data_IF_023238129386
#
_entry.id   IF_023238129386
#
_cell.length_a   1.000
_cell.length_b   1.000
_cell.length_c   1.000
_cell.angle_alpha   90.00
_cell.angle_beta   90.00
_cell.angle_gamma   90.00
#
_symmetry.space_group_name_H-M   'P 1'
#
loop_
_entity.id
_entity.type
_entity.pdbx_description
1 polymer ?
#
# COMPACT_ATOMS: atom_id res chain seq x y z
N UNK A 1 32.39 11.05 4.96
CA UNK A 1 31.96 11.32 5.69
C UNK A 1 30.55 10.64 6.59
N UNK A 2 30.81 8.99 7.03
CA UNK A 2 30.19 8.05 7.39
C UNK A 2 29.64 8.38 9.07
N UNK A 3 28.78 9.39 8.79
CA UNK A 3 28.14 9.70 10.22
C UNK A 3 28.04 8.59 11.57
N UNK A 4 28.82 9.00 12.56
CA UNK A 4 28.59 8.42 13.52
C UNK A 4 27.03 7.93 14.43
N UNK A 5 26.47 8.06 13.51
CA UNK A 5 24.45 7.86 13.52
C UNK A 5 24.53 6.56 12.97
N UNK A 6 24.92 6.25 12.22
CA UNK A 6 24.88 4.77 11.87
C UNK A 6 25.81 3.54 12.38
N UNK A 7 26.43 3.93 12.86
CA UNK A 7 27.60 3.33 14.27
C UNK A 7 26.45 2.67 15.49
N UNK A 8 25.89 4.12 15.59
CA UNK A 8 25.05 4.45 17.13
C UNK A 8 24.09 2.93 16.88
N UNK A 9 23.27 3.28 15.32
CA UNK A 9 22.06 2.60 15.39
C UNK A 9 22.47 1.16 15.32
N UNK A 10 23.53 0.87 15.00
CA UNK A 10 23.84 -0.65 14.96
C UNK A 10 24.26 -1.54 16.01
N UNK A 11 24.76 -0.47 16.84
CA UNK A 11 24.74 -0.88 18.74
C UNK A 11 23.46 -0.80 19.60
N UNK A 12 22.41 -0.77 19.33
CA UNK A 12 21.18 -0.70 19.82
C UNK A 12 20.11 -1.75 18.75
N UNK A 13 20.68 -2.74 18.52
CA UNK A 13 20.47 -4.14 18.51
C UNK A 13 18.96 -4.50 19.54
N UNK A 14 17.81 -4.21 19.22
CA UNK A 14 16.95 -4.89 20.04
C UNK A 14 17.13 -6.45 20.56
N UNK A 15 17.49 -7.16 21.84
CA UNK A 15 17.62 -8.24 22.39
C UNK A 15 16.44 -8.98 21.65
N UNK A 16 16.49 -10.46 21.44
CA UNK A 16 15.05 -11.00 21.63
C UNK A 16 13.95 -11.59 22.65
N UNK A 17 15.06 -10.93 23.79
CA UNK A 17 14.26 -10.78 24.60
C UNK A 17 12.94 -9.30 24.97
N UNK A 18 13.70 -8.37 24.57
CA UNK A 18 12.78 -7.65 24.17
C UNK A 18 11.78 -6.96 23.20
N UNK A 19 12.21 -7.98 21.88
CA UNK A 19 11.56 -8.74 20.64
C UNK A 19 10.28 -9.40 21.07
N UNK A 20 10.47 -10.25 21.91
CA UNK A 20 9.54 -10.84 22.88
C UNK A 20 8.41 -9.74 23.77
N UNK A 21 9.16 -9.12 24.88
CA UNK A 21 8.55 -7.90 25.00
C UNK A 21 7.60 -7.06 24.47
N UNK A 22 8.03 -6.53 23.32
CA UNK A 22 7.00 -5.80 22.21
C UNK A 22 5.66 -6.59 22.02
N UNK A 23 6.22 -7.94 21.74
CA UNK A 23 5.20 -8.94 21.10
C UNK A 23 3.94 -9.21 22.43
N UNK A 24 4.46 -9.49 23.50
CA UNK A 24 3.81 -9.67 24.38
C UNK A 24 2.81 -8.89 25.20
N UNK A 25 3.15 -7.50 25.17
CA UNK A 25 2.24 -6.54 25.11
C UNK A 25 1.35 -6.39 24.05
N UNK A 26 1.77 -6.68 22.57
CA UNK A 26 0.77 -6.59 21.26
C UNK A 26 -0.09 -7.39 21.45
N UNK A 27 0.33 -8.40 22.17
CA UNK A 27 -0.88 -10.07 22.61
C UNK A 27 -1.76 -9.80 23.53
N UNK A 28 -1.43 -8.96 24.95
CA UNK A 28 -2.10 -8.47 25.82
C UNK A 28 -3.18 -8.18 25.77
N UNK A 29 -4.58 -8.27 26.36
CA UNK A 29 -5.90 -7.52 26.25
C UNK A 29 -5.88 -6.22 26.49
N UNK A 30 -6.73 -5.67 26.11
CA UNK A 30 -6.92 -4.29 26.25
C UNK A 30 -5.22 -3.08 26.14
N UNK A 31 -4.31 -3.73 25.65
CA UNK A 31 -2.99 -2.83 25.58
C UNK A 31 -2.96 -2.61 24.05
N UNK A 32 -3.47 -1.62 23.40
CA UNK A 32 -3.11 -0.47 21.98
C UNK A 32 -1.92 -0.28 22.14
N UNK A 33 -1.59 0.36 20.65
CA UNK A 33 -0.05 0.48 20.54
C UNK A 33 0.38 1.69 21.26
N UNK A 34 -0.27 3.13 21.64
CA UNK A 34 -0.09 4.38 22.57
C UNK A 34 0.06 3.77 23.92
N UNK A 35 -0.58 2.69 24.67
CA UNK A 35 -0.33 2.46 25.91
C UNK A 35 0.69 1.21 25.86
N UNK A 36 0.91 0.62 25.05
CA UNK A 36 2.41 -0.42 25.04
C UNK A 36 3.28 0.75 24.96
N UNK A 37 3.23 1.69 24.22
CA UNK A 37 4.45 2.49 24.24
C UNK A 37 4.90 3.35 24.95
N UNK A 38 3.98 4.02 25.95
CA UNK A 38 3.76 4.56 27.24
C UNK A 38 4.74 3.46 28.40
N UNK A 39 3.64 2.13 28.17
CA UNK A 39 4.32 1.29 29.97
C UNK A 39 6.12 0.85 28.94
N UNK A 40 6.61 0.53 27.92
CA UNK A 40 7.81 0.41 28.09
C UNK A 40 8.70 1.48 28.55
N UNK A 41 8.12 2.58 27.48
CA UNK A 41 8.63 4.05 28.07
C UNK A 41 8.99 4.12 29.61
N UNK A 42 8.07 3.81 30.39
CA UNK A 42 7.98 4.10 31.98
C UNK A 42 9.10 2.85 32.85
N UNK A 43 8.85 1.77 31.91
CA UNK A 43 9.62 0.42 32.43
C UNK A 43 11.28 0.95 31.84
N UNK A 44 11.54 1.49 31.06
CA UNK A 44 13.21 2.14 30.88
C UNK A 44 13.31 3.62 31.08
N UNK A 45 12.63 4.18 32.21
CA UNK A 45 12.63 5.27 32.67
C UNK A 45 14.05 5.59 33.22
N UNK A 46 15.04 4.81 33.55
CA UNK A 46 16.41 4.72 34.39
C UNK A 46 17.32 4.86 33.34
N UNK A 47 16.81 4.81 31.93
CA UNK A 47 18.16 5.13 30.72
C UNK A 47 18.70 5.85 30.22
N UNK A 48 19.43 6.59 29.64
CA UNK A 48 20.02 8.12 29.27
C UNK A 48 19.29 8.31 27.95
N UNK A 49 18.83 7.59 26.74
CA UNK A 49 18.31 8.22 25.77
C UNK A 49 17.10 7.14 25.93
N UNK A 50 15.83 8.24 24.97
CA UNK A 50 15.00 7.48 24.61
C UNK A 50 14.78 6.12 23.61
N UNK A 51 15.89 6.02 22.75
CA UNK A 51 15.71 4.49 22.16
C UNK A 51 16.53 3.40 23.30
N UNK A 52 17.46 3.78 24.26
CA UNK A 52 17.77 3.04 25.25
C UNK A 52 16.54 2.88 26.33
N UNK A 53 15.81 3.46 26.20
CA UNK A 53 14.50 3.71 27.31
C UNK A 53 13.38 2.20 26.59
N UNK A 54 13.61 2.94 25.38
CA UNK A 54 12.14 1.68 24.91
C UNK A 54 13.45 0.08 24.91
N UNK A 55 14.18 0.00 24.58
CA UNK A 55 15.24 -1.32 23.95
C UNK A 55 15.26 -2.27 25.74
N UNK A 56 15.33 -1.00 27.28
CA UNK A 56 15.43 -1.60 28.02
C UNK A 56 14.00 -1.84 29.18
N UNK A 57 12.82 -0.97 28.57
CA UNK A 57 11.64 -1.05 28.52
C UNK A 57 10.96 -2.29 28.50
N UNK A 58 11.43 -2.71 27.09
CA UNK A 58 10.82 -3.60 26.55
C UNK A 58 11.09 -5.35 27.37
N UNK A 59 12.99 -5.92 27.48
CA UNK A 59 13.24 -6.39 28.27
C UNK A 59 12.83 -6.29 29.74
N UNK A 60 12.56 -5.60 30.41
CA UNK A 60 11.88 -5.57 31.72
C UNK A 60 10.42 -6.29 31.70
N UNK A 61 10.02 -6.04 30.69
CA UNK A 61 8.23 -6.15 30.27
C UNK A 61 7.94 -7.81 31.55
N UNK A 62 9.07 -8.54 31.40
CA UNK A 62 8.90 -10.07 31.67
C UNK A 62 9.55 -9.84 33.41
N UNK A 63 10.31 -9.00 33.70
CA UNK A 63 10.82 -8.61 35.31
C UNK A 63 10.02 -7.87 36.02
N UNK A 64 9.11 -7.04 35.27
CA UNK A 64 8.86 -6.16 36.73
C UNK A 64 7.46 -6.65 37.27
N UNK A 65 7.20 -6.24 37.96
CA UNK A 65 6.55 -6.66 39.08
C UNK A 65 5.13 -6.45 39.07
N UNK A 66 3.96 -6.85 39.07
CA UNK A 66 2.60 -6.80 38.75
C UNK A 66 2.06 -5.09 39.47
N UNK A 67 2.91 -4.49 40.74
CA UNK A 67 2.85 -3.11 40.93
C UNK A 67 3.61 -2.19 40.12
N UNK A 68 4.69 -2.70 39.37
CA UNK A 68 5.66 -1.62 38.31
C UNK A 68 4.76 -1.67 37.42
N UNK A 69 4.17 -2.90 36.83
CA UNK A 69 3.48 -2.91 35.57
C UNK A 69 1.74 -2.11 35.86
N UNK A 70 1.24 -2.24 36.87
CA UNK A 70 0.00 -1.05 37.15
C UNK A 70 0.58 -0.06 37.27
N UNK A 71 1.89 0.75 38.00
CA UNK A 71 2.39 1.71 37.81
C UNK A 71 2.92 2.64 36.13
N UNK A 72 3.47 1.65 35.69
CA UNK A 72 3.46 1.79 34.15
C UNK A 72 2.48 2.01 33.30
N UNK A 73 0.82 2.09 33.85
CA UNK A 73 -0.25 2.77 33.28
C UNK A 73 -1.09 1.39 32.05
N UNK A 74 -0.55 -0.28 32.99
CA UNK A 74 -1.14 -0.97 32.59
C UNK A 74 -2.84 -1.52 33.16
N UNK A 75 -4.00 -1.49 32.56
CA UNK A 75 -4.97 -2.20 33.41
C UNK A 75 -4.60 -3.40 34.31
N UNK A 76 -5.31 -3.52 35.43
CA UNK A 76 -5.26 -4.37 36.09
C UNK A 76 -5.21 -5.47 35.56
N UNK A 77 -6.11 -6.12 34.51
CA UNK A 77 -6.50 -7.44 33.96
C UNK A 77 -5.13 -7.88 32.91
N UNK A 78 -4.91 -6.38 32.48
CA UNK A 78 -3.36 -6.23 31.41
C UNK A 78 -1.89 -6.78 32.47
N UNK A 79 -1.85 -5.82 33.30
CA UNK A 79 -0.97 -5.86 34.39
C UNK A 79 -0.64 -7.86 34.83
N UNK A 80 -1.73 -8.12 35.41
CA UNK A 80 -1.91 -9.71 36.04
C UNK A 80 -1.72 -10.30 34.68
N UNK A 81 -2.42 -10.81 33.52
CA UNK A 81 -1.79 -11.19 32.04
C UNK A 81 -0.30 -10.94 32.03
N UNK A 82 0.41 -10.44 32.42
CA UNK A 82 1.54 -10.25 31.55
C UNK A 82 2.27 -10.51 33.03
N UNK A 83 2.24 -10.32 34.26
CA UNK A 83 2.98 -11.06 35.71
C UNK A 83 2.84 -12.39 36.01
N UNK A 84 1.42 -13.46 35.03
CA UNK A 84 0.90 -14.44 35.96
C UNK A 84 1.93 -15.32 34.42
N UNK A 85 2.57 -14.46 33.51
CA UNK A 85 3.60 -15.10 32.25
C UNK A 85 2.74 -15.36 31.34
N UNK A 86 1.19 -15.46 31.31
CA UNK A 86 0.56 -15.80 29.96
C UNK A 86 0.75 -15.14 28.76
N UNK A 87 1.33 -13.76 28.75
CA UNK A 87 1.73 -12.90 27.87
C UNK A 87 3.25 -13.23 27.50
N UNK A 88 4.22 -13.96 28.25
CA UNK A 88 5.23 -14.47 27.69
C UNK A 88 4.90 -15.44 26.89
N UNK A 89 4.18 -16.72 27.30
CA UNK A 89 4.24 -17.90 26.61
C UNK A 89 3.33 -17.45 25.67
N UNK A 90 2.19 -16.63 25.42
CA UNK A 90 1.42 -16.10 23.42
C UNK A 90 2.64 -15.48 22.68
N UNK A 91 3.55 -14.69 23.24
CA UNK A 91 4.62 -14.07 22.51
C UNK A 91 5.80 -15.24 21.71
N UNK A 92 5.79 -16.45 23.08
CA UNK A 92 6.98 -17.40 22.51
C UNK A 92 5.89 -18.13 21.43
N UNK A 93 4.35 -18.59 21.57
CA UNK A 93 3.92 -19.42 21.03
C UNK A 93 3.92 -18.61 19.40
N UNK A 94 3.23 -17.19 19.68
CA UNK A 94 2.97 -16.67 18.07
C UNK A 94 4.13 -16.36 17.31
N UNK A 95 5.32 -16.16 18.00
CA UNK A 95 7.06 -16.04 17.50
C UNK A 95 7.13 -17.33 16.77
N UNK A 96 6.94 -18.34 17.20
CA UNK A 96 7.25 -20.06 16.51
C UNK A 96 6.31 -19.80 15.17
N UNK A 97 5.31 -19.65 15.49
CA UNK A 97 4.22 -19.79 14.61
C UNK A 97 4.11 -19.22 13.50
N UNK A 98 4.74 -17.69 13.54
CA UNK A 98 5.12 -16.76 12.42
C UNK A 98 6.25 -17.04 11.83
N UNK A 99 7.13 -17.89 12.35
CA UNK A 99 8.53 -18.42 11.39
C UNK A 99 7.85 -19.72 10.86
N UNK A 100 7.13 -20.61 11.68
CA UNK A 100 6.57 -21.69 10.56
C UNK A 100 5.63 -21.51 9.33
N UNK A 101 5.04 -20.00 9.48
CA UNK A 101 4.48 -19.90 8.49
C UNK A 101 5.36 -19.10 7.14
N UNK A 102 6.57 -19.05 7.55
CA UNK A 102 7.24 -18.28 6.47
C UNK A 102 7.30 -16.58 6.63
N UNK A 103 6.86 -16.26 8.06
CA UNK A 103 6.98 -14.99 8.48
C UNK A 103 7.99 -14.46 9.43
N UNK A 104 7.94 -13.10 9.50
CA UNK A 104 8.56 -12.71 10.13
C UNK A 104 7.80 -11.48 10.91
N UNK A 105 7.78 -11.08 12.43
CA UNK A 105 7.69 -9.77 12.85
C UNK A 105 8.91 -8.76 12.94
N UNK A 106 8.10 -7.72 13.09
CA UNK A 106 9.10 -6.34 13.46
C UNK A 106 8.87 -5.36 14.60
N UNK A 107 9.05 -5.42 15.24
CA UNK A 107 9.20 -4.31 16.38
C UNK A 107 9.13 -2.39 15.91
N UNK A 108 8.62 -2.38 17.09
CA UNK A 108 9.14 -0.26 16.28
C UNK A 108 10.76 -0.14 17.08
N UNK A 109 11.76 -0.89 17.32
CA UNK A 109 12.96 -0.77 17.44
C UNK A 109 13.69 -1.36 16.52
N UNK A 110 13.41 -2.87 15.04
CA UNK A 110 14.04 -3.04 14.51
C UNK A 110 13.90 -1.73 12.83
N UNK A 111 15.50 -2.36 12.95
CA UNK A 111 15.92 -1.15 11.78
C UNK A 111 14.97 -1.10 10.40
N UNK A 112 14.65 -2.41 9.88
CA UNK A 112 13.38 -2.51 8.85
C UNK A 112 12.16 -2.14 9.04
N UNK A 113 11.80 -1.46 10.38
CA UNK A 113 10.35 -1.08 10.81
C UNK A 113 10.19 0.19 9.70
N UNK A 114 9.53 0.50 9.36
CA UNK A 114 8.97 1.56 8.39
C UNK A 114 9.13 2.99 9.19
N UNK A 115 10.51 3.82 8.85
CA UNK A 115 10.25 4.56 9.51
C UNK A 115 9.40 5.96 9.27
N UNK A 116 8.59 5.45 8.38
CA UNK A 116 6.87 6.88 8.34
C UNK A 116 5.91 6.60 8.98
N UNK A 117 6.60 4.80 9.42
CA UNK A 117 5.19 4.51 10.06
C UNK A 117 5.44 4.82 11.83
N UNK A 118 6.50 5.39 12.35
CA UNK A 118 6.97 5.72 13.43
C UNK A 118 6.27 7.00 13.48
N UNK A 119 6.29 7.96 12.30
CA UNK A 119 5.80 9.56 12.74
C UNK A 119 4.60 9.33 13.05
N UNK A 120 3.37 8.30 12.81
CA UNK A 120 1.92 8.75 13.06
C UNK A 120 1.92 8.70 14.75
N UNK A 121 0.50 9.30 14.94
CA UNK A 121 0.32 9.43 16.32
C UNK A 121 0.31 7.70 17.01
N UNK A 122 -0.28 6.76 16.65
CA UNK A 122 -0.56 5.90 17.02
C UNK A 122 0.39 4.59 16.53
N UNK A 123 1.61 4.50 16.06
CA UNK A 123 2.20 3.20 14.88
C UNK A 123 2.06 1.97 15.78
N UNK A 124 1.79 1.20 14.79
CA UNK A 124 1.86 -0.33 15.31
C UNK A 124 3.01 -0.79 16.50
N UNK A 125 2.84 -1.20 17.39
CA UNK A 125 4.06 -2.00 18.77
C UNK A 125 4.65 -2.99 17.81
N UNK A 126 3.80 -3.52 17.15
CA UNK A 126 4.44 -5.11 16.37
C UNK A 126 3.68 -5.07 14.89
N UNK A 127 4.80 -5.23 13.68
CA UNK A 127 4.19 -5.67 12.12
C UNK A 127 4.53 -6.78 12.03
N UNK A 128 3.72 -8.01 11.77
CA UNK A 128 3.82 -9.30 11.20
C UNK A 128 3.94 -8.74 9.86
N UNK A 129 4.87 -9.84 9.08
CA UNK A 129 5.47 -9.40 7.68
C UNK A 129 5.50 -10.89 6.99
N UNK A 130 5.17 -11.13 5.92
CA UNK A 130 5.11 -12.13 5.05
C UNK A 130 5.41 -11.72 3.83
N UNK A 131 6.86 -12.42 3.25
CA UNK A 131 7.44 -11.44 1.84
C UNK A 131 8.90 -10.22 2.64
N UNK A 132 9.45 -9.50 2.00
CA UNK A 132 10.47 -8.97 2.05
C UNK A 132 9.97 -7.69 2.58
N UNK A 133 10.72 -7.63 4.00
CA UNK A 133 10.76 -7.21 4.82
C UNK A 133 11.67 -5.22 4.55
N UNK A 134 12.45 -5.20 3.63
CA UNK A 134 12.93 -4.10 3.56
C UNK A 134 12.48 -3.56 2.71
N UNK A 135 11.00 -4.15 1.66
CA UNK A 135 10.53 -2.88 1.13
C UNK A 135 9.63 -1.71 1.96
N UNK A 136 9.74 -2.20 3.11
CA UNK A 136 8.71 -1.53 4.34
C UNK A 136 9.96 0.09 4.15
N UNK A 137 10.69 0.47 3.92
CA UNK A 137 11.18 1.11 4.01
C UNK A 137 11.57 1.99 2.76
N UNK A 138 10.77 1.58 1.74
CA UNK A 138 11.19 2.04 -0.01
C UNK A 138 10.37 3.20 0.07
N UNK A 139 10.00 4.07 -0.20
CA UNK A 139 9.37 5.38 -0.88
C UNK A 139 8.08 4.45 -1.38
N UNK A 140 6.75 5.01 -1.40
CA UNK A 140 5.82 4.28 -2.14
C UNK A 140 3.97 4.85 -1.50
N UNK A 141 3.42 4.57 -2.56
CA UNK A 141 1.92 5.50 -2.56
C UNK A 141 1.03 4.56 -2.59
N UNK A 142 0.15 4.55 -1.59
CA UNK A 142 -0.95 3.93 -1.32
C UNK A 142 -2.33 4.38 -2.71
N UNK A 143 -2.57 3.18 -2.93
CA UNK A 143 -3.50 3.51 -4.06
C UNK A 143 -4.71 2.53 -3.73
N UNK A 144 -5.86 3.48 -3.07
CA UNK A 144 -6.69 2.58 -2.82
C UNK A 144 -8.19 3.66 -3.69
N UNK A 145 -9.42 2.70 -3.57
CA UNK A 145 -10.47 3.04 -4.15
C UNK A 145 -11.65 2.04 -3.65
N UNK A 146 -12.96 2.31 -4.41
CA UNK A 146 -14.04 1.05 -4.55
C UNK A 146 -13.37 -0.12 -4.51
N UNK A 147 -14.45 -0.73 -3.91
CA UNK A 147 -14.37 -2.34 -4.35
C UNK A 147 -15.01 -2.35 -5.80
N UNK A 148 -16.09 -2.00 -6.16
CA UNK A 148 -16.96 -1.74 -7.35
C UNK A 148 -16.11 -1.02 -8.63
N UNK A 149 -15.03 -0.85 -8.82
CA UNK A 149 -14.65 0.28 -9.89
C UNK A 149 -15.26 0.12 -11.05
N UNK A 150 -15.78 1.04 -11.61
CA UNK A 150 -15.89 1.51 -13.10
C UNK A 150 -14.34 1.24 -13.98
N UNK A 151 -14.42 0.46 -15.61
CA UNK A 151 -13.70 0.36 -16.19
C UNK A 151 -12.66 1.28 -16.63
N UNK A 152 -12.90 2.31 -15.90
CA UNK A 152 -11.85 3.68 -16.15
C UNK A 152 -11.32 3.72 -15.13
N UNK A 153 -11.75 3.29 -13.72
CA UNK A 153 -10.90 3.36 -12.24
C UNK A 153 -10.22 2.17 -12.37
N UNK A 154 -10.39 1.00 -12.83
CA UNK A 154 -10.10 -0.21 -13.07
C UNK A 154 -8.40 0.23 -13.98
N UNK A 155 -8.48 0.61 -14.95
CA UNK A 155 -7.60 1.37 -15.64
C UNK A 155 -7.17 2.55 -15.28
N UNK A 156 -6.60 3.56 -14.75
CA UNK A 156 -6.08 4.14 -14.44
C UNK A 156 -5.85 3.60 -12.83
N UNK A 157 -5.97 2.71 -11.65
CA UNK A 157 -5.35 2.08 -11.27
C UNK A 157 -4.06 1.53 -11.48
N UNK A 158 -4.28 0.35 -12.63
CA UNK A 158 -3.47 0.13 -13.16
C UNK A 158 -2.48 0.56 -14.03
N UNK A 159 -2.81 1.70 -14.95
CA UNK A 159 -2.19 2.24 -15.54
C UNK A 159 -1.33 3.13 -14.47
N UNK A 160 -1.68 4.08 -13.25
CA UNK A 160 -1.08 4.91 -12.12
C UNK A 160 -0.19 4.23 -11.76
N UNK A 161 -0.36 2.56 -11.10
CA UNK A 161 0.45 1.85 -10.67
C UNK A 161 1.88 1.06 -11.09
N UNK A 162 1.30 0.90 -12.55
CA UNK A 162 2.30 0.26 -13.44
C UNK A 162 3.59 1.64 -13.59
N UNK A 163 2.86 3.20 -13.72
CA UNK A 163 3.93 4.06 -14.30
C UNK A 163 4.67 4.63 -13.24
N UNK A 164 4.06 4.46 -12.19
CA UNK A 164 4.93 4.89 -10.44
C UNK A 164 5.76 3.03 -10.33
N UNK A 165 5.69 2.10 -10.28
CA UNK A 165 6.54 0.82 -9.96
C UNK A 165 7.75 1.06 -11.35
N UNK A 166 7.24 1.72 -12.23
CA UNK A 166 8.31 1.64 -13.79
C UNK A 166 9.20 2.63 -12.92
N UNK A 167 8.68 3.79 -12.12
CA UNK A 167 10.05 4.76 -11.56
C UNK A 167 10.77 3.96 -10.09
N UNK A 168 10.58 2.89 -9.67
CA UNK A 168 10.91 2.35 -8.44
C UNK A 168 10.20 2.71 -7.18
N UNK A 169 9.41 3.12 -7.45
CA UNK A 169 8.24 3.55 -6.24
C UNK A 169 7.47 2.46 -5.77
N UNK A 170 7.83 1.87 -4.79
CA UNK A 170 6.54 0.90 -3.89
C UNK A 170 5.28 1.08 -3.80
N UNK A 171 4.32 0.35 -4.44
CA UNK A 171 3.22 0.19 -4.33
C UNK A 171 1.92 -0.44 -3.65
N UNK A 172 1.56 0.40 -2.18
CA UNK A 172 0.88 -0.17 -1.51
C UNK A 172 -0.82 -0.26 -1.51
N UNK A 173 -1.60 -0.85 -1.31
CA UNK A 173 -2.53 -1.43 -1.41
C UNK A 173 -3.39 -2.26 -0.10
N UNK A 174 -4.56 -2.01 0.09
CA UNK A 174 -5.09 -3.12 0.91
C UNK A 174 -5.65 -4.67 0.66
N UNK A 175 -5.25 -4.90 -0.23
CA UNK A 175 -5.82 -6.04 -0.75
C UNK A 175 -7.54 -6.02 -1.13
N UNK A 176 -8.42 -5.29 -1.06
CA UNK A 176 -9.54 -5.36 -1.25
C UNK A 176 -9.70 -5.78 -2.98
N UNK A 177 -11.42 -5.87 -3.03
CA UNK A 177 -11.20 -5.86 -4.67
C UNK A 177 -11.22 -5.04 -5.01
N UNK A 178 -11.39 -4.49 -6.69
CA UNK A 178 -11.56 -3.48 -7.13
C UNK A 178 -10.34 -2.71 -7.53
N UNK A 179 -10.09 -1.60 -7.13
CA UNK A 179 -8.71 -0.55 -7.15
C UNK A 179 -7.75 -1.43 -6.50
N UNK A 180 -8.00 -1.96 -5.07
CA UNK A 180 -6.79 -2.45 -4.91
C UNK A 180 -5.98 -3.11 -5.57
N UNK A 181 -7.12 -4.57 -5.63
CA UNK A 181 -5.95 -5.52 -6.73
C UNK A 181 -5.86 -4.87 -7.77
N UNK A 182 -6.55 -3.69 -8.58
CA UNK A 182 -6.24 -3.10 -9.90
C UNK A 182 -4.62 -3.17 -9.56
N UNK A 183 -4.59 -2.19 -8.67
CA UNK A 183 -3.54 -1.48 -8.24
C UNK A 183 -2.03 -2.61 -7.79
N UNK A 184 -2.17 -3.45 -7.35
CA UNK A 184 -1.10 -4.50 -7.39
C UNK A 184 -0.96 -5.27 -8.48
N UNK A 185 -1.72 -5.67 -9.50
CA UNK A 185 -1.71 -5.86 -11.03
C UNK A 185 -0.98 -5.08 -11.43
N UNK A 186 -1.35 -4.13 -12.16
CA UNK A 186 -0.40 -3.28 -12.18
C UNK A 186 1.09 -2.68 -12.13
N UNK A 187 1.51 -3.11 -10.41
CA UNK A 187 2.69 -2.96 -10.10
C UNK A 187 3.47 -3.94 -10.47
N UNK A 188 2.57 -5.24 -10.10
CA UNK A 188 3.64 -6.56 -11.07
C UNK A 188 3.69 -6.97 -12.43
N UNK A 189 2.69 -6.04 -13.25
CA UNK A 189 2.49 -6.57 -14.53
C UNK A 189 4.24 -5.57 -15.22
N UNK A 190 4.34 -4.57 -14.23
CA UNK A 190 5.57 -3.56 -14.42
C UNK A 190 7.11 -4.44 -14.08
N UNK A 191 6.70 -5.56 -13.58
CA UNK A 191 8.10 -6.02 -12.77
C UNK A 191 8.51 -5.44 -11.48
N UNK A 192 7.11 -4.44 -10.70
CA UNK A 192 7.89 -3.64 -9.62
C UNK A 192 6.77 -4.44 -8.74
N UNK A 193 7.36 -3.61 -7.40
CA UNK A 193 7.54 -4.04 -5.97
C UNK A 193 5.59 -3.48 -5.66
N UNK A 194 5.43 -4.26 -4.97
CA UNK A 194 3.96 -4.04 -3.96
C UNK A 194 3.80 -4.61 -2.03
N UNK A 195 3.04 -3.82 -1.28
CA UNK A 195 3.12 -4.38 -0.15
C UNK A 195 1.68 -4.51 0.09
N UNK A 196 1.13 -5.01 0.26
CA UNK A 196 -0.52 -5.30 1.04
C UNK A 196 -0.39 -5.02 2.55
N UNK A 197 -1.13 -3.91 2.57
CA UNK A 197 -1.23 -3.83 4.39
C UNK A 197 -2.53 -5.01 4.59
N UNK A 198 -2.54 -5.66 5.24
CA UNK A 198 -4.11 -6.72 5.45
C UNK A 198 -4.57 -6.05 6.54
N UNK A 199 -5.91 -6.56 6.95
CA UNK A 199 -6.84 -6.23 8.14
C UNK A 199 -7.22 -7.44 8.73
N UNK A 200 -5.99 -8.71 8.52
CA UNK A 200 -6.73 -10.28 8.86
C UNK A 200 -5.40 -10.25 9.78
N UNK A 201 -5.08 -11.16 10.00
CA UNK A 201 -3.63 -12.21 10.61
C UNK A 201 -2.74 -12.45 9.11
N UNK A 202 -1.52 -12.67 9.10
CA UNK A 202 -0.78 -12.58 7.30
C UNK A 202 -0.56 -14.22 6.77
N UNK A 203 -1.36 -15.10 7.59
CA UNK A 203 -1.86 -16.71 7.32
C UNK A 203 -3.30 -16.33 6.73
N UNK A 204 -4.15 -15.41 6.92
CA UNK A 204 -5.58 -15.08 6.73
C UNK A 204 -6.13 -14.16 5.32
N UNK A 205 -6.21 -14.86 4.02
CA UNK A 205 -6.37 -14.51 3.31
C UNK A 205 -7.33 -13.88 3.13
N UNK A 206 -7.91 -12.16 3.02
CA UNK A 206 -8.93 -11.90 2.71
C UNK A 206 -8.84 -10.51 1.66
N UNK A 207 -9.88 -10.74 0.43
CA UNK A 207 -10.93 -11.95 0.25
C UNK A 207 -10.40 -12.89 -0.20
N UNK A 208 -10.81 -13.78 -0.10
CA UNK A 208 -10.20 -15.37 -0.74
C UNK A 208 -10.08 -15.51 -1.93
N UNK A 209 -10.89 -14.29 -2.96
CA UNK A 209 -10.54 -14.66 -4.55
C UNK A 209 -9.40 -13.85 -5.16
N UNK A 210 -8.34 -13.30 -3.83
CA UNK A 210 -7.47 -12.60 -4.36
C UNK A 210 -6.13 -13.61 -3.42
N UNK A 211 -6.48 -14.69 -3.07
CA UNK A 211 -5.24 -15.63 -3.09
C UNK A 211 -4.25 -15.91 -3.88
N UNK A 212 -4.24 -16.33 -5.12
CA UNK A 212 -3.39 -15.79 -5.87
C UNK A 212 -2.68 -14.63 -6.43
N UNK A 213 -3.62 -13.57 -6.17
CA UNK A 213 -2.85 -12.31 -5.72
C UNK A 213 -1.95 -12.37 -4.98
N UNK A 214 -2.16 -12.40 -3.52
CA UNK A 214 -1.39 -12.38 -2.43
C UNK A 214 -0.57 -13.20 -2.67
N UNK A 215 0.06 -14.22 -3.23
CA UNK A 215 1.23 -15.87 -3.29
C UNK A 215 1.91 -14.97 -4.38
N UNK A 216 1.34 -14.23 -5.70
CA UNK A 216 1.84 -14.01 -6.86
C UNK A 216 2.79 -12.16 -5.90
N UNK A 217 2.85 -11.48 -4.39
CA UNK A 217 2.96 -10.04 -4.69
C UNK A 217 4.11 -11.02 -3.90
N UNK A 218 4.29 -12.15 -3.18
CA UNK A 218 5.20 -12.32 -2.34
C UNK A 218 5.90 -13.28 -3.25
N UNK A 219 5.91 -13.60 -4.05
CA UNK A 219 6.96 -14.45 -5.08
C UNK A 219 7.67 -13.52 -6.17
N UNK A 220 6.82 -12.76 -6.20
CA UNK A 220 7.52 -11.31 -6.81
C UNK A 220 8.53 -10.47 -6.14
N UNK A 221 8.88 -10.87 -4.87
CA UNK A 221 9.42 -9.98 -3.88
C UNK A 221 8.84 -9.01 -3.03
N UNK A 222 7.83 -8.84 -3.23
CA UNK A 222 6.81 -7.88 -2.37
C UNK A 222 6.54 -8.41 -0.99
N UNK A 223 4.99 -7.80 -0.36
CA UNK A 223 5.41 -7.95 0.98
C UNK A 223 3.59 -8.01 1.33
N UNK A 224 3.56 -8.61 2.47
CA UNK A 224 2.16 -8.73 3.26
C UNK A 224 2.31 -8.22 4.36
N UNK A 225 1.61 -7.48 4.70
CA UNK A 225 2.19 -6.93 6.58
C UNK A 225 1.16 -6.76 7.35
N UNK A 226 0.82 -7.04 8.65
CA UNK A 226 -0.76 -6.61 9.82
C UNK A 226 0.06 -6.21 10.29
N UNK A 227 -1.03 -5.54 11.18
CA UNK A 227 -0.70 -5.32 12.90
C UNK A 227 -1.88 -6.22 13.88
N UNK A 228 -1.95 -7.55 12.94
CA UNK A 228 -3.24 -8.45 14.03
C UNK A 228 -2.42 -9.47 13.84
N UNK A 229 -2.19 -10.53 14.80
CA UNK A 229 -1.50 -11.96 14.95
C UNK A 229 -1.96 -12.65 14.30
N UNK A 230 -1.50 -13.70 13.91
CA UNK A 230 -1.84 -14.91 13.21
C UNK A 230 -3.49 -15.30 13.72
N UNK A 231 -3.92 -15.86 12.50
CA UNK A 231 -5.14 -16.71 12.86
C UNK A 231 -6.49 -15.48 13.12
N UNK A 232 -5.85 -14.06 12.88
CA UNK A 232 -7.01 -13.23 13.19
C UNK A 232 -8.07 -13.26 12.08
N UNK A 233 -9.48 -13.47 11.77
CA UNK A 233 -10.15 -13.44 10.81
C UNK A 233 -11.04 -11.95 10.52
N UNK A 234 -10.99 -11.48 9.08
CA UNK A 234 -11.84 -10.64 8.76
C UNK A 234 -12.99 -10.16 9.76
N UNK A 235 -12.66 -8.83 10.61
CA UNK A 235 -13.78 -7.96 11.21
C UNK A 235 -14.36 -6.30 10.97
N UNK A 236 -15.25 -6.13 10.26
CA UNK A 236 -15.27 -5.01 9.84
C UNK A 236 -14.48 -3.80 10.04
N UNK A 237 -14.41 -4.05 12.15
CA UNK A 237 -13.63 -2.70 12.78
C UNK A 237 -12.06 -3.09 12.34
N UNK A 238 -11.38 -3.95 11.93
CA UNK A 238 -10.03 -4.41 11.47
C UNK A 238 -9.79 -3.34 10.26
N UNK A 239 -11.11 -3.15 9.47
CA UNK A 239 -10.26 -2.37 7.92
C UNK A 239 -9.83 -0.82 8.07
N UNK A 240 -10.62 -0.11 8.80
CA UNK A 240 -10.14 0.94 9.47
C UNK A 240 -9.23 1.43 9.99
N UNK A 241 -9.01 0.64 11.00
CA UNK A 241 -7.95 0.49 12.10
C UNK A 241 -6.72 0.29 11.05
N UNK A 242 -6.49 -0.31 9.87
CA UNK A 242 -5.11 -0.76 8.81
C UNK A 242 -5.36 0.18 7.85
N UNK A 243 -6.07 0.96 7.83
CA UNK A 243 -5.86 2.19 6.63
C UNK A 243 -5.18 3.03 7.28
N UNK A 244 -4.80 3.45 8.59
CA UNK A 244 -3.99 4.48 9.40
C UNK A 244 -2.45 4.14 8.85
N UNK A 245 -2.27 2.77 8.99
CA UNK A 245 -1.00 1.99 8.62
C UNK A 245 -0.84 1.99 7.58
N UNK A 246 -1.44 1.99 6.16
CA UNK A 246 -1.64 2.16 5.24
C UNK A 246 -0.57 3.10 4.52
N UNK A 247 -1.57 4.50 5.21
CA UNK A 247 -1.48 6.20 4.72
C UNK A 247 -0.13 6.25 5.28
N UNK A 248 0.10 5.71 6.90
CA UNK A 248 1.61 5.89 7.37
C UNK A 248 2.67 5.52 6.84
N UNK A 249 2.63 4.40 6.30
CA UNK A 249 3.95 3.49 5.35
C UNK A 249 3.94 4.69 4.26
N UNK A 250 3.37 4.95 3.16
CA UNK A 250 2.82 5.74 2.05
C UNK A 250 3.98 6.88 2.41
N UNK A 251 4.00 7.78 1.33
CA UNK A 251 4.89 9.06 0.88
C UNK A 251 3.04 10.12 0.66
N UNK A 252 1.95 9.53 -0.16
CA UNK A 252 0.71 9.98 -0.25
C UNK A 252 -0.01 9.15 -0.73
N UNK A 253 -1.58 9.57 -0.42
CA UNK A 253 -2.53 8.39 -0.67
C UNK A 253 -2.98 8.79 -2.48
N UNK A 254 -3.45 7.98 -3.03
CA UNK A 254 -3.58 7.91 -4.03
C UNK A 254 -5.31 7.38 -4.53
N UNK A 255 -5.98 8.31 -4.38
CA UNK A 255 -7.90 8.17 -4.15
C UNK A 255 -8.07 7.93 -5.82
N UNK A 256 -8.46 6.95 -6.81
CA UNK A 256 -8.61 6.58 -7.67
C UNK A 256 -10.17 6.49 -7.88
N UNK A 257 -11.62 5.86 -7.23
CA UNK A 257 -12.34 5.79 -6.97
C UNK A 257 -13.30 5.57 -5.70
N UNK A 258 -14.35 6.20 -5.61
CA UNK A 258 -15.19 6.20 -4.16
C UNK A 258 -16.25 7.22 -4.50
N UNK A 259 -17.38 6.32 -3.51
CA UNK A 259 -18.70 7.09 -3.70
C UNK A 259 -18.41 7.87 -1.97
N UNK A 260 -19.91 8.85 -1.89
CA UNK A 260 -19.70 9.15 -0.41
C UNK A 260 -19.32 8.79 0.49
N UNK A 261 -19.75 7.85 0.48
CA UNK A 261 -19.84 6.94 2.07
C UNK A 261 -18.60 5.80 2.01
N UNK A 262 -17.42 6.09 0.75
CA UNK A 262 -16.64 4.91 0.86
C UNK A 262 -15.82 4.83 1.92
N UNK A 263 -15.06 4.08 2.57
CA UNK A 263 -13.83 3.28 3.40
C UNK A 263 -12.66 4.25 2.93
N UNK A 264 -12.81 4.80 1.54
CA UNK A 264 -11.26 5.45 0.69
C UNK A 264 -11.24 6.96 1.55
N UNK A 265 -12.44 7.10 1.69
CA UNK A 265 -12.59 8.87 2.80
C UNK A 265 -11.91 8.53 4.01
N UNK A 266 -11.97 7.19 4.65
CA UNK A 266 -11.31 7.09 6.09
C UNK A 266 -9.97 6.94 5.69
N UNK A 267 -8.80 6.73 4.52
CA UNK A 267 -7.78 6.61 4.57
C UNK A 267 -6.94 7.87 4.11
N UNK A 268 -8.00 8.61 3.07
CA UNK A 268 -7.70 9.47 2.79
C UNK A 268 -7.61 11.41 4.09
N UNK A 269 -8.45 10.72 4.86
CA UNK A 269 -8.69 11.48 6.54
C UNK A 269 -7.30 10.97 6.96
N UNK A 270 -7.07 9.46 7.59
CA UNK A 270 -5.67 9.64 7.87
C UNK A 270 -4.07 10.03 7.19
N UNK A 271 -4.32 9.97 5.87
CA UNK A 271 -3.27 10.42 5.20
C UNK A 271 -3.08 11.85 5.98
N UNK A 272 -3.94 13.07 5.45
CA UNK A 272 -3.75 14.29 6.02
C UNK A 272 -3.52 14.60 7.16
N UNK A 273 -4.14 13.88 8.14
CA UNK A 273 -4.04 13.96 10.06
C UNK A 273 -2.39 13.38 10.05
N UNK A 274 -1.76 12.99 9.10
CA UNK A 274 -0.49 12.27 9.21
C UNK A 274 0.66 12.92 8.44
N UNK A 275 0.02 14.01 7.57
CA UNK A 275 0.90 14.88 6.61
C UNK A 275 1.59 14.41 5.40
N UNK A 276 0.27 13.51 4.87
CA UNK A 276 0.74 12.40 3.72
C UNK A 276 -0.12 13.50 2.73
N UNK A 277 0.70 13.73 1.33
CA UNK A 277 0.00 14.07 0.01
C UNK A 277 -1.63 13.39 -0.23
N UNK A 278 -2.33 13.96 -0.58
CA UNK A 278 -3.49 13.25 -1.43
C UNK A 278 -4.01 13.79 -2.56
N UNK A 279 -3.51 12.40 -3.55
CA UNK A 279 -3.62 12.36 -4.85
C UNK A 279 -5.43 12.22 -5.09
N UNK A 280 -5.87 12.29 -6.44
CA UNK A 280 -7.05 12.25 -6.36
C UNK A 280 -7.52 12.17 -7.86
N UNK A 281 -8.27 10.62 -8.30
CA UNK A 281 -8.35 10.93 -10.15
C UNK A 281 -9.77 11.71 -10.45
N UNK A 282 -9.46 12.61 -11.00
CA UNK A 282 -11.09 13.11 -11.28
C UNK A 282 -11.95 12.30 -12.59
N UNK A 283 -13.19 12.09 -12.06
CA UNK A 283 -13.73 11.56 -12.93
C UNK A 283 -15.27 12.40 -13.62
N UNK A 284 -16.15 11.60 -14.16
CA UNK A 284 -17.46 12.49 -14.26
C UNK A 284 -17.99 12.92 -13.18
N UNK A 285 -18.45 13.87 -13.18
CA UNK A 285 -19.75 14.26 -12.03
C UNK A 285 -20.60 13.90 -12.07
N UNK A 286 -21.83 13.15 -13.13
CA UNK A 286 -22.69 12.21 -13.01
C UNK A 286 -22.31 10.76 -12.41
N UNK A 287 -21.13 10.23 -12.36
CA UNK A 287 -20.73 9.01 -11.87
C UNK A 287 -20.77 8.81 -10.36
N UNK A 288 -21.49 8.25 -9.74
CA UNK A 288 -21.15 8.57 -8.09
C UNK A 288 -20.22 7.52 -7.97
N UNK A 289 -19.04 7.34 -8.72
CA UNK A 289 -17.96 6.74 -8.10
C UNK A 289 -17.00 7.55 -7.94
N UNK A 290 -17.13 9.06 -8.84
CA UNK A 290 -16.20 9.75 -8.93
C UNK A 290 -16.14 10.86 -8.04
N UNK A 291 -17.53 10.58 -7.26
CA UNK A 291 -18.05 11.75 -5.74
C UNK A 291 -16.61 11.67 -4.86
N UNK A 292 -16.22 11.00 -4.48
CA UNK A 292 -15.07 10.80 -3.08
C UNK A 292 -13.66 11.61 -3.80
N UNK A 293 -13.30 11.33 -5.12
CA UNK A 293 -12.19 11.58 -5.23
C UNK A 293 -12.32 13.44 -5.86
N UNK A 294 -13.39 13.40 -6.51
CA UNK A 294 -14.12 15.08 -6.60
C UNK A 294 -14.14 15.72 -5.94
N UNK A 295 -14.27 15.41 -4.46
CA UNK A 295 -15.00 16.22 -3.37
C UNK A 295 -13.50 16.57 -2.73
N UNK A 296 -12.41 15.43 -2.45
CA UNK A 296 -11.21 15.71 -2.28
C UNK A 296 -10.45 16.79 -3.21
N UNK A 297 -10.38 16.57 -4.04
CA UNK A 297 -9.96 17.65 -5.24
C UNK A 297 -10.32 18.99 -5.08
N UNK A 298 -11.76 19.35 -4.58
CA UNK A 298 -12.22 20.41 -3.89
C UNK A 298 -12.29 20.81 -3.00
N UNK A 299 -11.04 19.98 -1.71
CA UNK A 299 -10.76 19.94 -0.75
C UNK A 299 -9.23 20.40 -0.56
N UNK A 300 -8.96 20.29 -1.66
CA UNK A 300 -7.33 20.73 -1.70
C UNK A 300 -6.21 19.30 -2.09
N UNK A 301 -6.93 17.92 -2.52
CA UNK A 301 -6.47 17.31 -2.64
C UNK A 301 -6.02 17.35 -4.46
N UNK A 302 -4.54 16.59 -4.89
CA UNK A 302 -4.36 17.08 -6.19
C UNK A 302 -4.88 15.85 -7.57
N UNK A 303 -5.50 17.02 -7.87
CA UNK A 303 -5.78 16.25 -9.43
C UNK A 303 -4.72 15.65 -9.74
N UNK A 304 -5.02 14.43 -9.92
CA UNK A 304 -3.86 13.50 -10.75
C UNK A 304 -4.51 12.99 -11.55
N UNK A 305 -4.27 12.80 -12.71
CA UNK A 305 -4.44 12.24 -14.39
C UNK A 305 -3.53 11.38 -14.62
N UNK A 306 -2.05 11.92 -14.50
CA UNK A 306 -0.41 11.05 -14.61
C UNK A 306 0.24 10.70 -13.73
N UNK A 307 0.71 10.07 -13.49
CA UNK A 307 2.16 9.77 -12.47
C UNK A 307 2.92 10.90 -12.54
N UNK A 308 3.11 12.11 -13.68
CA UNK A 308 4.01 13.38 -13.46
C UNK A 308 3.38 14.20 -11.96
N UNK A 309 2.12 14.04 -11.96
CA UNK A 309 1.55 15.06 -11.05
C UNK A 309 1.48 14.57 -9.66
N UNK A 310 1.57 12.90 -9.28
CA UNK A 310 2.52 12.91 -8.27
C UNK A 310 4.13 13.01 -8.01
N UNK A 311 5.07 12.94 -8.85
CA UNK A 311 6.40 12.59 -9.02
C UNK A 311 6.67 14.16 -8.90
N UNK A 312 6.30 14.98 -9.27
CA UNK A 312 6.47 16.99 -9.22
C UNK A 312 6.41 17.08 -7.47
N UNK A 313 4.94 16.58 -6.74
CA UNK A 313 4.78 16.90 -5.24
C UNK A 313 5.69 15.84 -4.47
N UNK A 314 6.72 14.76 -4.63
CA UNK A 314 7.40 14.49 -3.87
C UNK A 314 8.11 14.91 -3.54
N UNK A 315 9.11 14.65 -2.22
CA UNK A 315 9.57 15.24 -1.55
C UNK A 315 11.24 15.41 -2.17
N UNK A 316 11.81 16.02 -2.31
CA UNK A 316 12.94 16.68 -3.31
C UNK A 316 13.80 15.51 -2.75
N UNK A 317 14.19 14.98 -2.01
CA UNK A 317 15.31 13.63 -1.10
C UNK A 317 14.75 12.34 -1.94
N UNK A 318 13.17 12.42 -1.75
CA UNK A 318 12.76 11.13 -2.30
C UNK A 318 12.89 10.84 -3.98
N UNK A 319 12.64 12.12 -4.38
CA UNK A 319 12.80 12.13 -6.03
C UNK A 319 14.20 12.09 -6.24
N UNK A 320 14.94 12.27 -5.66
CA UNK A 320 16.88 12.28 -6.06
C UNK A 320 17.22 10.65 -5.95
N UNK A 321 16.66 10.16 -4.68
CA UNK A 321 16.63 8.59 -4.41
C UNK A 321 16.57 7.97 -5.27
N UNK A 322 15.33 7.59 -5.91
CA UNK A 322 14.75 6.92 -6.65
C UNK A 322 15.50 6.79 -8.07
N UNK A 323 15.50 9.00 -8.64
CA UNK A 323 16.07 8.99 -9.85
C UNK A 323 17.83 8.06 -10.14
N UNK A 324 18.69 8.24 -8.96
CA UNK A 324 19.81 7.68 -8.35
C UNK A 324 19.77 5.60 -8.59
N UNK A 325 18.26 5.47 -8.01
CA UNK A 325 18.36 4.02 -8.17
C UNK A 325 18.14 3.25 -9.83
N UNK A 326 17.39 4.10 -10.28
CA UNK A 326 17.36 4.01 -11.58
C UNK A 326 18.13 4.02 -12.43
N UNK A 327 19.13 4.84 -12.14
CA UNK A 327 20.92 5.23 -12.88
C UNK A 327 21.34 4.42 -12.59
N UNK A 328 21.65 4.11 -11.92
CA UNK A 328 21.90 2.64 -11.00
C UNK A 328 21.69 1.04 -11.64
N UNK A 329 20.42 1.09 -11.81
CA UNK A 329 20.19 0.12 -12.34
C UNK A 329 19.72 -0.14 -14.31
N UNK A 330 20.36 1.25 -14.60
CA UNK A 330 20.47 1.14 -16.34
C UNK A 330 19.04 1.39 -16.89
N UNK A 331 18.23 1.76 -16.04
CA UNK A 331 17.23 2.04 -16.47
C UNK A 331 16.43 3.71 -17.28
N UNK A 332 17.59 4.73 -16.81
CA UNK A 332 17.59 5.68 -17.63
C UNK A 332 19.02 6.08 -17.71
N UNK A 333 19.17 6.82 -18.78
CA UNK A 333 20.30 7.18 -19.49
C UNK A 333 20.88 8.75 -18.38
N UNK A 334 22.17 8.43 -17.95
CA UNK A 334 21.97 10.10 -17.22
C UNK A 334 21.97 10.78 -17.82
N UNK A 335 21.35 12.14 -17.88
CA UNK A 335 20.86 13.40 -18.33
C UNK A 335 22.37 13.98 -18.11
N UNK A 336 23.21 13.90 -19.14
CA UNK A 336 24.39 14.98 -19.10
C UNK A 336 24.84 14.72 -20.59
N UNK A 337 23.53 15.68 -21.23
CA UNK A 337 23.54 16.51 -22.42
C UNK A 337 22.88 15.54 -23.80
N UNK A 338 21.54 16.16 -24.00
CA UNK A 338 20.60 16.34 -25.74
C UNK A 338 19.24 15.42 -25.14
N UNK A 339 18.46 16.14 -25.87
CA UNK A 339 16.96 15.86 -25.81
C UNK A 339 17.10 14.79 -26.56
N UNK A 340 16.55 13.37 -26.10
CA UNK A 340 16.54 12.38 -26.87
C UNK A 340 14.78 11.97 -26.80
N UNK A 341 14.45 12.12 -28.32
CA UNK A 341 13.02 11.75 -28.69
C UNK A 341 12.96 10.08 -27.48
N UNK A 342 11.13 10.70 -26.67
CA UNK A 342 10.58 9.43 -26.02
C UNK A 342 9.25 8.89 -27.44
N UNK A 343 9.86 8.22 -28.64
CA UNK A 343 8.94 7.85 -29.51
C UNK A 343 9.91 6.37 -29.82
N UNK A 344 9.46 5.49 -29.02
CA UNK A 344 10.04 4.23 -29.08
C UNK A 344 9.43 3.97 -30.20
N UNK A 345 9.55 3.02 -31.34
CA UNK A 345 9.03 3.31 -32.81
C UNK A 345 7.82 2.21 -32.63
N UNK A 346 6.49 2.25 -32.29
CA UNK A 346 5.66 1.44 -31.98
C UNK A 346 5.31 1.62 -34.17
N UNK A 347 4.74 0.29 -34.34
CA UNK A 347 4.72 0.01 -35.82
C UNK A 347 3.44 1.25 -35.92
N UNK A 348 3.57 2.03 -37.24
CA UNK A 348 1.78 2.74 -37.35
C UNK A 348 0.78 1.50 -36.80
N UNK A 349 -0.43 2.00 -36.51
CA UNK A 349 -1.43 1.80 -36.02
C UNK A 349 -2.19 1.45 -37.11
N UNK A 350 -2.72 0.51 -38.00
CA UNK A 350 -3.48 0.80 -39.13
C UNK A 350 -4.54 1.52 -38.76
N UNK A 351 -4.86 2.31 -40.08
CA UNK A 351 -6.00 3.54 -40.05
C UNK A 351 -7.47 3.22 -39.27
N UNK A 352 -7.82 1.55 -39.91
CA UNK A 352 -8.63 1.44 -39.67
C UNK A 352 -9.11 1.30 -37.97
N UNK A 353 -7.67 0.74 -37.10
CA UNK A 353 -8.01 0.43 -35.55
C UNK A 353 -7.90 1.47 -34.89
N UNK A 354 -7.25 2.88 -35.88
CA UNK A 354 -7.29 4.04 -34.99
C UNK A 354 -8.47 4.81 -34.92
N UNK A 355 -8.90 4.63 -36.19
CA UNK A 355 -10.73 5.02 -36.75
C UNK A 355 -11.63 4.37 -35.35
N UNK A 356 -11.14 3.33 -35.40
CA UNK A 356 -12.42 2.84 -34.14
C UNK A 356 -11.90 2.87 -32.75
N UNK A 357 -10.55 2.86 -32.05
CA UNK A 357 -10.06 3.28 -31.34
C UNK A 357 -10.47 4.51 -31.01
N UNK A 358 -10.42 5.51 -31.51
CA UNK A 358 -11.02 7.31 -31.76
C UNK A 358 -12.85 7.33 -30.95
N UNK A 359 -13.02 6.38 -31.36
CA UNK A 359 -14.72 6.23 -31.07
C UNK A 359 -14.79 5.82 -29.73
N UNK A 360 -14.23 4.42 -29.04
CA UNK A 360 -13.99 4.09 -28.19
C UNK A 360 -13.98 5.05 -26.93
N UNK A 361 -14.49 4.93 -25.80
CA UNK A 361 -14.42 5.67 -24.90
C UNK A 361 -13.89 4.95 -23.69
N UNK A 362 -13.38 5.56 -22.77
CA UNK A 362 -12.06 4.83 -21.22
C UNK A 362 -13.33 5.21 -20.42
N UNK A 363 -14.20 6.12 -20.55
CA UNK A 363 -15.45 5.85 -19.55
C UNK A 363 -16.32 5.08 -19.63
N UNK A 364 -16.86 5.31 -20.68
CA UNK A 364 -18.08 4.78 -21.11
C UNK A 364 -18.29 3.46 -22.14
N UNK A 365 -18.84 2.31 -21.64
CA UNK A 365 -19.20 1.14 -22.63
C UNK A 365 -19.91 1.94 -23.75
N UNK A 366 -19.00 1.49 -25.37
CA UNK A 366 -19.75 1.90 -26.35
C UNK A 366 -20.28 0.42 -26.80
N UNK A 367 -21.82 0.42 -27.01
CA UNK A 367 -22.09 -0.55 -27.89
C UNK A 367 -22.11 -0.69 -29.32
N UNK A 368 -21.96 -2.29 -29.63
CA UNK A 368 -21.52 -2.55 -31.26
C UNK A 368 -22.40 -1.71 -32.20
N UNK A 369 -23.92 -2.15 -32.09
CA UNK A 369 -24.51 -1.30 -33.02
C UNK A 369 -24.35 -0.10 -33.50
N UNK A 370 -24.13 0.87 -32.28
CA UNK A 370 -23.75 2.23 -32.33
C UNK A 370 -22.43 2.63 -32.45
N UNK A 371 -21.59 1.85 -32.55
CA UNK A 371 -20.22 2.07 -33.16
C UNK A 371 -20.37 1.52 -34.57
N UNK A 372 -21.11 0.93 -34.92
CA UNK A 372 -21.38 0.67 -36.33
C UNK A 372 -22.18 1.91 -37.38
N UNK A 373 -22.75 2.24 -36.81
CA UNK A 373 -23.69 3.31 -37.01
C UNK A 373 -23.00 4.44 -37.15
N UNK A 374 -21.62 4.78 -35.98
CA UNK A 374 -21.12 6.11 -35.82
C UNK A 374 -19.73 6.24 -37.15
N UNK A 375 -19.70 4.78 -37.69
CA UNK A 375 -19.00 4.97 -38.61
C UNK A 375 -19.41 4.51 -40.10
N UNK A 376 -20.40 4.12 -40.02
CA UNK A 376 -20.66 4.15 -41.26
C UNK A 376 -20.21 5.40 -42.55
N UNK A 377 -20.40 4.46 -43.13
CA UNK A 377 -19.30 5.47 -44.62
C UNK A 377 -17.90 5.98 -44.66
N UNK A 378 -17.21 5.51 -43.06
CA UNK A 378 -15.62 5.86 -43.04
C UNK A 378 -14.91 4.04 -43.21
N UNK A 379 -16.19 2.88 -42.67
CA UNK A 379 -15.76 1.64 -42.44
C UNK A 379 -16.74 1.01 -42.75
N UNK A 380 -16.16 -0.41 -42.95
CA UNK A 380 -17.66 -1.22 -43.73
C UNK A 380 -17.78 -2.05 -42.18
N UNK A 381 -18.54 -2.88 -42.02
CA UNK A 381 -18.84 -3.57 -40.73
C UNK A 381 -18.02 -4.43 -40.69
N UNK A 382 -17.33 -5.16 -41.09
CA UNK A 382 -15.97 -6.32 -41.32
C UNK A 382 -14.85 -5.96 -41.14
N UNK A 383 -15.10 -4.31 -41.52
CA UNK A 383 -13.25 -3.46 -41.05
C UNK A 383 -13.35 -3.30 -39.57
N UNK A 384 -14.78 -2.97 -38.57
CA UNK A 384 -15.36 -2.70 -37.57
C UNK A 384 -14.64 -4.03 -36.56
N UNK A 385 -15.17 -5.19 -37.19
CA UNK A 385 -15.08 -6.06 -36.43
C UNK A 385 -13.85 -6.66 -35.91
N UNK A 386 -13.07 -6.91 -37.79
CA UNK A 386 -11.49 -7.26 -37.51
C UNK A 386 -10.75 -6.28 -36.78
N UNK A 387 -10.92 -4.91 -37.26
CA UNK A 387 -10.51 -3.68 -36.20
C UNK A 387 -10.45 -3.96 -34.36
N UNK A 388 -11.83 -4.20 -34.22
CA UNK A 388 -12.01 -4.59 -32.73
C UNK A 388 -11.62 -5.68 -32.19
N UNK A 389 -10.70 -6.82 -32.47
CA UNK A 389 -10.54 -8.06 -32.76
C UNK A 389 -8.76 -8.13 -32.42
N UNK A 390 -8.38 -7.03 -33.21
CA UNK A 390 -6.90 -6.88 -33.51
C UNK A 390 -6.85 -6.07 -32.01
N UNK A 391 -7.90 -5.03 -31.74
CA UNK A 391 -7.44 -3.93 -30.49
C UNK A 391 -7.49 -5.11 -29.41
N UNK A 392 -8.52 -5.67 -29.49
CA UNK A 392 -8.57 -6.69 -27.63
C UNK A 392 -7.67 -7.64 -27.83
N UNK A 393 -6.94 -8.25 -29.04
CA UNK A 393 -5.89 -9.04 -28.59
C UNK A 393 -4.33 -8.16 -28.17
N UNK A 394 -4.47 -7.31 -29.02
CA UNK A 394 -3.65 -5.61 -28.54
C UNK A 394 -3.53 -5.37 -27.00
N UNK A 395 -4.93 -6.03 -26.41
CA UNK A 395 -5.08 -5.48 -24.88
C UNK A 395 -5.68 -3.77 -24.77
N UNK A 396 -5.85 -3.16 -25.86
CA UNK A 396 -6.47 -1.55 -26.24
C UNK A 396 -7.72 -1.62 -26.13
N UNK A 397 -8.54 -2.43 -26.28
CA UNK A 397 -10.24 -2.61 -26.47
C UNK A 397 -10.50 -3.91 -25.74
N UNK A 398 -11.74 -3.88 -24.94
CA UNK A 398 -12.31 -5.00 -23.87
C UNK A 398 -13.63 -4.68 -24.10
N UNK A 399 -13.84 -6.07 -24.40
CA UNK A 399 -15.42 -6.93 -24.99
C UNK A 399 -16.33 -6.64 -23.13
N UNK A 400 -17.55 -6.45 -23.17
CA UNK A 400 -18.23 -6.07 -21.97
C UNK A 400 -19.74 -7.17 -22.17
N UNK A 401 -20.54 -7.40 -21.20
CA UNK A 401 -21.60 -8.14 -21.30
C UNK A 401 -22.28 -7.38 -22.63
N UNK A 402 -23.19 -7.67 -23.40
CA UNK A 402 -24.07 -7.03 -24.15
C UNK A 402 -23.46 -6.51 -25.56
N UNK A 403 -22.46 -7.04 -25.50
CA UNK A 403 -21.50 -6.22 -27.09
C UNK A 403 -21.04 -4.90 -27.16
N UNK A 404 -20.91 -4.67 -25.51
CA UNK A 404 -20.39 -2.97 -25.35
C UNK A 404 -18.76 -3.31 -25.57
N UNK A 405 -18.20 -2.59 -26.17
CA UNK A 405 -16.62 -2.42 -26.09
C UNK A 405 -15.67 -1.00 -25.54
N UNK A 406 -15.29 -1.08 -24.81
CA UNK A 406 -14.63 -0.04 -23.89
C UNK A 406 -12.66 0.31 -23.88
N UNK A 407 -12.76 1.19 -24.47
CA UNK A 407 -11.28 1.38 -24.93
C UNK A 407 -10.20 1.23 -23.05
N UNK A 408 -9.20 0.95 -23.33
CA UNK A 408 -7.89 0.39 -22.19
C UNK A 408 -7.22 1.60 -22.25
N UNK A 409 -6.80 1.06 -21.35
CA UNK A 409 -5.58 2.11 -21.12
C UNK A 409 -4.12 1.43 -21.73
#
# INVERSE_FOLDING_TARGET
>A
MTTNSDAERDALKTTEVGRLGWMALALTPEMGPTRIARAIAKLGANASSEEARASRGAERVFEATLTELEGAGMPAGAAQFVSDGRARAAAEKEAKQVAEAGGIFLTREDVTYPGRLLEIYDPPAVLWVRGDAKLLERPGIAVVGTRHPTPYGVGMAEMLSRDLANRGMTILSGMARGVDAAAHKGALDAGGKTVAVWGTGIDVVYPKENKKLAERIVASGGAIVSELPLGTFPAPQNFPLRNRILSGMSVGVLVVEGGEYSGTRITARCAMEQNREVFAVPGNVTNKSAWGPNTLIKQGAKLTATWEDIWEDLPTQIRLQLEEEMEAAGQIESKTGGSASLFEDEKPMPEQERVVLERLRRDEPVQLDTLIEGLEGTLGSAEIFTALFELELRGRVKQMPGKNYVRCF
#
